data_IF_510322747570
#
_entry.id   IF_510322747570
#
_cell.length_a   1.000
_cell.length_b   1.000
_cell.length_c   1.000
_cell.angle_alpha   90.00
_cell.angle_beta   90.00
_cell.angle_gamma   90.00
#
_symmetry.space_group_name_H-M   'P 1'
#
loop_
_entity.id
_entity.type
_entity.pdbx_description
1 polymer ?
#
# COMPACT_ATOMS: atom_id res chain seq x y z
N UNK A 1 -13.24 8.19 17.98
CA UNK A 1 -12.77 8.25 16.76
C UNK A 1 -11.48 9.11 15.92
N UNK A 2 -11.09 10.35 16.82
CA UNK A 2 -9.96 11.45 16.62
C UNK A 2 -8.91 10.36 17.08
N UNK A 3 -9.15 9.93 17.76
CA UNK A 3 -7.74 9.00 18.54
C UNK A 3 -7.06 8.20 17.20
N UNK A 4 -8.40 7.07 17.10
CA UNK A 4 -8.10 5.87 16.23
C UNK A 4 -7.46 6.14 15.10
N UNK A 5 -7.79 7.19 13.98
CA UNK A 5 -7.26 8.15 13.23
C UNK A 5 -5.92 8.50 13.49
N UNK A 6 -5.81 9.44 14.51
CA UNK A 6 -4.55 9.59 14.89
C UNK A 6 -3.05 8.71 15.05
N UNK A 7 -3.89 7.59 15.57
CA UNK A 7 -2.85 6.68 15.91
C UNK A 7 -2.43 5.67 14.46
N UNK A 8 -3.54 5.59 13.62
CA UNK A 8 -3.14 4.93 12.26
C UNK A 8 -2.54 5.76 11.08
N UNK A 9 -2.82 7.45 11.41
CA UNK A 9 -2.24 8.20 10.66
C UNK A 9 -0.07 7.83 10.54
N UNK A 10 -0.01 8.22 12.39
CA UNK A 10 1.20 7.68 13.10
C UNK A 10 1.50 5.92 12.46
N UNK A 11 1.03 5.50 12.11
CA UNK A 11 1.71 4.17 12.57
C UNK A 11 1.86 3.72 10.51
N UNK A 12 0.86 4.55 9.58
CA UNK A 12 1.19 4.55 8.30
C UNK A 12 2.69 5.32 7.87
N UNK A 13 2.72 7.11 8.74
CA UNK A 13 3.82 7.07 8.13
C UNK A 13 5.29 6.64 9.02
N UNK A 14 5.00 5.73 10.18
CA UNK A 14 5.99 4.76 10.38
C UNK A 14 6.55 4.01 9.29
N UNK A 15 5.34 3.06 9.14
CA UNK A 15 5.34 1.93 7.92
C UNK A 15 6.14 2.19 6.65
N UNK A 16 5.58 3.20 5.77
CA UNK A 16 6.15 3.76 5.03
C UNK A 16 7.60 4.51 4.83
N UNK A 17 8.36 5.61 6.12
CA UNK A 17 9.27 5.06 6.82
C UNK A 17 10.31 4.15 6.86
N UNK A 18 9.95 3.10 7.03
CA UNK A 18 10.55 2.22 7.31
C UNK A 18 10.89 1.10 5.85
N UNK A 19 9.63 1.11 4.94
CA UNK A 19 9.66 0.89 3.69
C UNK A 19 11.16 1.58 2.76
N UNK A 20 10.63 2.64 2.97
CA UNK A 20 11.38 3.32 1.73
C UNK A 20 12.88 3.32 2.55
N UNK A 21 13.10 3.05 3.85
CA UNK A 21 14.48 2.68 4.01
C UNK A 21 15.39 1.46 3.66
N UNK A 22 14.18 0.15 3.90
CA UNK A 22 14.46 -1.02 2.94
C UNK A 22 14.64 -0.59 1.89
N UNK A 23 13.75 -0.11 1.15
CA UNK A 23 13.60 -0.08 -0.43
C UNK A 23 15.28 0.86 -0.73
N UNK A 24 15.39 1.45 0.28
CA UNK A 24 16.78 2.46 -0.43
C UNK A 24 18.06 1.27 -0.06
N UNK A 25 17.98 0.80 1.25
CA UNK A 25 18.89 -0.21 1.40
C UNK A 25 18.93 -1.60 0.24
N UNK A 26 18.03 -2.04 -0.39
CA UNK A 26 17.98 -3.34 -1.35
C UNK A 26 18.81 -2.50 -2.54
N UNK A 27 18.07 -1.22 -2.62
CA UNK A 27 18.83 -1.19 -4.16
C UNK A 27 20.02 -0.74 -4.03
N UNK A 28 20.45 0.03 -2.75
CA UNK A 28 22.10 0.04 -2.90
C UNK A 28 22.75 -1.46 -2.75
N UNK A 29 22.38 -2.69 -2.42
CA UNK A 29 22.85 -3.85 -2.58
C UNK A 29 22.47 -4.18 -3.92
N UNK A 30 21.57 -4.26 -4.31
CA UNK A 30 21.52 -4.41 -5.74
C UNK A 30 22.64 -3.89 -6.72
N UNK A 31 22.53 -2.92 -6.70
CA UNK A 31 23.94 -1.89 -7.43
C UNK A 31 25.25 -2.34 -6.93
N UNK A 32 25.67 -2.93 -5.73
CA UNK A 32 26.44 -4.14 -5.51
C UNK A 32 26.76 -5.33 -6.01
N UNK A 33 25.73 -5.39 -6.90
CA UNK A 33 25.69 -7.13 -8.17
C UNK A 33 24.98 -7.71 -6.89
N UNK A 34 24.30 -7.73 -6.10
CA UNK A 34 23.58 -9.00 -4.89
C UNK A 34 22.17 -9.47 -5.42
N UNK A 35 22.12 -10.63 -6.20
CA UNK A 35 20.78 -11.03 -6.60
C UNK A 35 19.59 -11.10 -5.88
N UNK A 36 20.22 -11.88 -4.86
CA UNK A 36 19.06 -11.79 -3.36
C UNK A 36 18.41 -10.29 -3.15
N UNK A 37 19.31 -9.38 -3.37
CA UNK A 37 18.61 -7.89 -3.51
C UNK A 37 17.99 -7.63 -4.59
N UNK A 38 18.39 -7.95 -5.85
CA UNK A 38 17.17 -7.72 -7.68
C UNK A 38 16.10 -8.50 -7.35
N UNK A 39 16.38 -9.73 -6.78
CA UNK A 39 15.23 -10.30 -6.49
C UNK A 39 13.77 -9.90 -5.86
N UNK A 40 14.49 -9.11 -4.42
CA UNK A 40 13.71 -8.56 -3.64
C UNK A 40 12.84 -7.48 -3.87
N UNK A 41 13.99 -6.56 -4.90
CA UNK A 41 13.03 -5.18 -5.78
C UNK A 41 12.20 -5.67 -6.68
N UNK A 42 12.24 -6.82 -7.24
CA UNK A 42 11.44 -7.15 -8.41
C UNK A 42 9.97 -7.47 -7.39
N UNK A 43 10.19 -8.81 -6.95
CA UNK A 43 9.08 -8.91 -5.74
C UNK A 43 8.46 -7.45 -5.01
N UNK A 44 9.35 -6.54 -4.41
CA UNK A 44 8.34 -5.50 -3.91
C UNK A 44 7.64 -4.79 -4.79
N UNK A 45 8.27 -4.20 -6.03
CA UNK A 45 7.79 -3.67 -7.42
C UNK A 45 6.42 -4.46 -7.45
N UNK A 46 6.45 -5.90 -7.98
CA UNK A 46 5.00 -6.36 -8.25
C UNK A 46 4.14 -6.87 -6.99
N UNK A 47 4.78 -6.71 -5.69
CA UNK A 47 3.43 -7.28 -4.79
C UNK A 47 2.74 -5.59 -4.74
N UNK A 48 3.10 -4.89 -5.00
CA UNK A 48 2.11 -3.43 -5.58
C UNK A 48 1.88 -2.71 -3.71
N UNK A 49 2.66 -2.98 -3.06
CA UNK A 49 2.42 -2.85 -1.35
C UNK A 49 3.26 -1.76 -1.20
N UNK A 50 2.70 0.05 -1.77
CA UNK A 50 3.49 1.16 -1.75
C UNK A 50 2.13 1.38 -0.60
N UNK A 51 2.44 1.63 0.65
CA UNK A 51 1.55 2.43 1.65
C UNK A 51 1.52 3.84 1.35
N UNK A 52 0.39 4.56 1.00
CA UNK A 52 0.24 5.91 0.53
C UNK A 52 0.48 6.94 1.98
N UNK A 53 0.73 8.43 1.20
CA UNK A 53 1.25 9.03 2.00
C UNK A 53 0.15 9.77 2.60
N UNK A 54 0.12 9.17 3.90
CA UNK A 54 -1.38 9.80 4.37
C UNK A 54 -1.46 11.23 4.81
N UNK A 55 -0.71 11.89 4.64
CA UNK A 55 -0.33 13.41 4.59
C UNK A 55 -0.69 14.40 2.89
N UNK A 56 -1.07 13.15 2.32
CA UNK A 56 -1.26 13.82 0.73
C UNK A 56 -2.37 13.23 -0.06
N UNK A 57 -3.20 14.08 -0.30
CA UNK A 57 -4.76 13.96 -0.55
C UNK A 57 -4.96 12.66 -1.76
N UNK A 58 -3.66 13.12 -2.84
CA UNK A 58 -3.54 12.30 -4.22
C UNK A 58 -2.80 11.05 -3.99
N UNK A 59 -2.15 10.96 -3.22
CA UNK A 59 -1.27 9.59 -2.82
C UNK A 59 -2.49 8.89 -1.96
N UNK A 60 -2.98 9.05 -1.08
CA UNK A 60 -4.31 8.30 -0.64
C UNK A 60 -5.66 7.72 -1.61
N UNK A 61 -5.78 8.61 -2.57
CA UNK A 61 -6.76 8.49 -3.45
C UNK A 61 -6.07 7.33 -4.45
N UNK A 62 -5.03 7.84 -5.18
CA UNK A 62 -4.41 6.57 -5.69
C UNK A 62 -4.01 4.97 -5.44
N UNK A 63 -4.30 5.11 -4.02
CA UNK A 63 -3.79 3.93 -3.43
C UNK A 63 -5.54 3.46 -3.25
N UNK A 64 -6.41 3.92 -3.08
CA UNK A 64 -7.66 3.20 -2.75
C UNK A 64 -8.07 2.71 -4.25
N UNK A 65 -7.89 3.65 -5.37
CA UNK A 65 -8.15 3.22 -7.11
C UNK A 65 -7.96 2.04 -6.93
N UNK A 66 -6.15 1.72 -6.92
CA UNK A 66 -5.24 0.84 -7.38
C UNK A 66 -5.98 -0.64 -6.42
N UNK A 67 -6.88 -0.30 -5.00
CA UNK A 67 -7.17 -1.40 -4.61
C UNK A 67 -8.49 -1.81 -5.32
N UNK A 68 -9.33 -0.80 -5.73
CA UNK A 68 -10.47 -1.21 -6.52
C UNK A 68 -10.54 -1.61 -8.23
N UNK A 69 -9.33 -1.42 -8.47
CA UNK A 69 -8.82 -2.21 -9.93
C UNK A 69 -8.51 -3.66 -10.19
N UNK A 70 -7.74 -3.52 -8.78
CA UNK A 70 -7.29 -5.16 -8.55
C UNK A 70 -8.41 -6.06 -8.14
N UNK A 71 -9.32 -5.33 -7.18
CA UNK A 71 -10.53 -6.39 -7.06
C UNK A 71 -11.41 -6.26 -8.45
N UNK A 72 -11.32 -5.54 -9.14
CA UNK A 72 -12.31 -5.63 -10.14
C UNK A 72 -11.26 -7.07 -11.21
N UNK A 73 -10.45 -6.68 -11.26
CA UNK A 73 -9.62 -8.03 -12.04
C UNK A 73 -9.44 -9.35 -11.54
N UNK A 74 -9.45 -9.35 -10.04
CA UNK A 74 -9.44 -10.00 -9.49
C UNK A 74 -11.19 -11.45 -9.02
N UNK A 75 -11.97 -10.17 -9.48
CA UNK A 75 -13.52 -10.74 -9.61
C UNK A 75 -13.70 -11.05 -11.05
N UNK A 76 -12.98 -10.60 -12.34
CA UNK A 76 -13.03 -11.38 -13.37
C UNK A 76 -12.07 -12.16 -13.60
N UNK A 77 -11.34 -12.88 -12.89
CA UNK A 77 -10.64 -14.20 -12.70
C UNK A 77 -11.37 -15.04 -12.07
N UNK A 78 -11.81 -16.23 -12.84
CA UNK A 78 -12.41 -17.56 -12.94
C UNK A 78 -11.76 -18.75 -11.95
N UNK A 79 -10.14 -18.42 -11.65
CA UNK A 79 -9.36 -18.97 -11.08
C UNK A 79 -8.76 -18.95 -9.75
N UNK A 80 -9.04 -18.00 -9.12
CA UNK A 80 -8.50 -16.95 -8.11
C UNK A 80 -10.27 -16.39 -7.12
N UNK A 81 -10.83 -17.46 -6.73
CA UNK A 81 -12.14 -17.10 -6.13
C UNK A 81 -11.60 -16.06 -4.93
N UNK A 82 -12.20 -14.85 -4.85
CA UNK A 82 -12.16 -14.49 -3.83
C UNK A 82 -13.05 -14.53 -2.94
N UNK A 83 -11.91 -14.66 -1.50
CA UNK A 83 -12.71 -15.20 -0.39
C UNK A 83 -13.59 -14.06 0.20
N UNK A 84 -14.90 -14.01 1.23
CA UNK A 84 -15.44 -12.70 1.67
C UNK A 84 -14.69 -11.98 2.63
N UNK A 85 -13.84 -12.88 3.40
CA UNK A 85 -12.56 -12.29 4.32
C UNK A 85 -11.99 -10.59 3.31
N UNK A 86 -11.44 -11.44 2.10
CA UNK A 86 -10.62 -10.75 1.19
C UNK A 86 -11.20 -9.72 1.07
N UNK A 87 -12.32 -9.78 0.46
CA UNK A 87 -13.40 -8.53 -0.24
C UNK A 87 -13.53 -7.45 1.28
N UNK A 88 -13.48 -8.38 1.99
CA UNK A 88 -14.03 -7.01 3.30
C UNK A 88 -13.16 -6.10 3.88
N UNK A 89 -11.82 -6.89 3.58
CA UNK A 89 -10.37 -6.32 4.48
C UNK A 89 -9.84 -5.12 3.24
N UNK A 90 -10.57 -5.48 1.71
CA UNK A 90 -9.66 -4.62 0.83
C UNK A 90 -10.71 -3.37 0.83
N UNK A 91 -12.59 -3.72 0.96
CA UNK A 91 -13.27 -2.39 0.88
C UNK A 91 -12.56 -1.71 2.55
N UNK A 92 -12.77 -2.02 3.53
CA UNK A 92 -12.55 -1.39 4.46
C UNK A 92 -11.33 -0.64 4.81
N UNK A 93 -9.82 -0.91 3.77
CA UNK A 93 -8.75 -0.09 3.41
C UNK A 93 -9.06 1.19 2.37
N UNK A 94 -9.64 0.86 1.40
CA UNK A 94 -10.53 1.56 0.48
C UNK A 94 -10.87 2.66 1.11
N UNK A 95 -12.16 2.09 2.34
CA UNK A 95 -12.75 3.23 3.02
C UNK A 95 -11.82 4.16 3.95
N UNK A 96 -10.45 3.64 4.48
CA UNK A 96 -9.73 4.21 5.34
C UNK A 96 -8.60 5.15 4.50
N UNK A 97 -8.40 4.73 2.64
CA UNK A 97 -7.65 5.11 2.43
C UNK A 97 -8.35 6.78 1.80
N UNK A 98 -9.77 6.95 0.93
CA UNK A 98 -10.89 7.99 1.23
C UNK A 98 -10.41 9.09 2.24
N UNK A 99 -11.05 8.43 3.34
CA UNK A 99 -11.29 9.49 4.70
C UNK A 99 -10.19 10.05 5.09
N UNK A 100 -8.73 9.15 5.05
CA UNK A 100 -7.23 10.06 5.03
C UNK A 100 -7.16 10.60 3.86
N UNK A 101 -7.66 11.08 2.96
CA UNK A 101 -7.45 11.70 1.68
C UNK A 101 -8.00 12.81 1.58
N UNK A 102 -8.96 12.76 2.31
CA UNK A 102 -10.69 13.95 2.90
C UNK A 102 -9.70 14.38 4.31
N UNK A 103 -8.92 14.24 4.81
CA UNK A 103 -8.61 14.58 6.42
C UNK A 103 -7.26 15.08 6.02
N UNK A 104 -6.54 14.90 5.03
CA UNK A 104 -5.25 15.58 4.15
C UNK A 104 -5.57 16.83 4.23
N UNK A 105 -4.62 17.62 4.51
CA UNK A 105 -4.83 19.18 4.42
C UNK A 105 -4.32 19.65 2.75
N UNK A 106 -5.03 20.21 2.56
CA UNK A 106 -4.59 20.64 0.74
C UNK A 106 -3.38 21.48 0.65
#
# INVERSE_FOLDING_TARGET
MTQDLHDTVTTLRLTRREAAKRLRALRASARLGNPKAATRLTIYRLSGFQFPNPDRRASCLHAAERIEEHLTELRDDPTMPLTPDVLTCAQERVQLYRHLADCAAH
#
